data_IF_665737456421
#
_entry.id   IF_665737456421
#
_cell.length_a   1.000
_cell.length_b   1.000
_cell.length_c   1.000
_cell.angle_alpha   90.00
_cell.angle_beta   90.00
_cell.angle_gamma   90.00
#
_symmetry.space_group_name_H-M   'P 1'
#
loop_
_entity.id
_entity.type
_entity.pdbx_description
1 polymer ?
#
# COMPACT_ATOMS: atom_id res chain seq x y z
N UNK A 1 7.12 6.78 -21.23
CA UNK A 1 5.73 6.58 -21.08
C UNK A 1 5.48 5.13 -21.53
N UNK A 2 4.18 5.06 -21.26
CA UNK A 2 3.53 3.64 -21.77
C UNK A 2 2.99 3.99 -23.48
N UNK A 3 3.82 3.55 -24.13
CA UNK A 3 2.91 3.85 -25.90
C UNK A 3 2.20 3.45 -26.58
N UNK A 4 1.95 1.69 -26.22
CA UNK A 4 1.33 0.95 -26.62
C UNK A 4 0.15 0.30 -25.42
N UNK A 5 -1.51 0.50 -26.33
CA UNK A 5 -2.19 0.65 -24.96
C UNK A 5 -2.36 -1.19 -24.78
N UNK A 6 -1.38 -2.09 -25.44
CA UNK A 6 -1.67 -3.33 -24.68
C UNK A 6 -0.87 -3.28 -24.23
N UNK A 7 0.31 -2.73 -24.25
CA UNK A 7 1.74 -2.77 -22.66
C UNK A 7 1.41 -1.96 -21.85
N UNK A 8 -0.18 -1.10 -21.52
CA UNK A 8 -0.62 -0.60 -20.16
C UNK A 8 -1.68 -1.70 -19.94
N UNK A 9 -2.43 -2.47 -20.42
CA UNK A 9 -3.28 -3.01 -20.26
C UNK A 9 -2.28 -4.08 -19.49
N UNK A 10 -1.31 -4.86 -19.90
CA UNK A 10 -0.58 -5.90 -19.47
C UNK A 10 -0.37 -5.75 -18.36
N UNK A 11 0.56 -4.09 -17.93
CA UNK A 11 1.25 -4.12 -16.42
C UNK A 11 -0.35 -3.69 -15.62
N UNK A 12 -1.02 -3.04 -16.27
CA UNK A 12 -2.71 -2.74 -15.51
C UNK A 12 -3.08 -4.07 -14.59
N UNK A 13 -2.98 -5.19 -15.49
CA UNK A 13 -3.48 -6.64 -15.13
C UNK A 13 -2.44 -7.07 -14.19
N UNK A 14 -1.15 -7.05 -14.48
CA UNK A 14 -0.12 -8.04 -13.67
C UNK A 14 -0.22 -6.51 -12.26
N UNK A 15 -0.54 -5.51 -11.69
CA UNK A 15 -0.29 -4.84 -10.85
C UNK A 15 -1.72 -5.16 -10.46
N UNK A 16 -3.22 -5.29 -11.00
CA UNK A 16 -3.85 -5.98 -10.40
C UNK A 16 -4.30 -7.27 -9.34
N UNK A 17 -3.46 -8.40 -10.33
CA UNK A 17 -3.04 -9.65 -9.73
C UNK A 17 -2.64 -9.69 -8.32
N UNK A 18 -1.31 -8.67 -8.15
CA UNK A 18 -0.61 -8.43 -7.11
C UNK A 18 -0.92 -7.62 -5.58
N UNK A 19 -1.62 -6.23 -5.74
CA UNK A 19 -2.66 -5.61 -5.62
C UNK A 19 -3.95 -6.27 -4.71
N UNK A 20 -4.65 -7.00 -5.27
CA UNK A 20 -5.97 -7.60 -4.92
C UNK A 20 -5.77 -8.41 -3.35
N UNK A 21 -4.36 -9.61 -3.79
CA UNK A 21 -4.71 -10.40 -3.26
C UNK A 21 -3.20 -9.94 -1.73
N UNK A 22 -2.98 -9.29 -1.78
CA UNK A 22 -2.29 -8.20 -0.98
C UNK A 22 -3.09 -7.60 0.26
N UNK A 23 -4.08 -6.80 -0.17
CA UNK A 23 -5.42 -6.35 0.09
C UNK A 23 -5.97 -7.25 1.12
N UNK A 24 -6.68 -8.51 0.21
CA UNK A 24 -7.53 -9.17 1.12
C UNK A 24 -6.87 -10.16 2.30
N UNK A 25 -5.41 -10.74 2.05
CA UNK A 25 -4.32 -11.25 2.85
C UNK A 25 -4.02 -10.35 4.02
N UNK A 26 -4.10 -8.88 3.96
CA UNK A 26 -4.15 -7.82 5.10
C UNK A 26 -5.13 -8.11 5.87
N UNK A 27 -5.95 -8.17 6.08
CA UNK A 27 -7.59 -8.02 6.34
C UNK A 27 -7.20 -9.31 7.45
N UNK A 28 -7.01 -10.70 6.44
CA UNK A 28 -7.05 -12.31 6.97
C UNK A 28 -6.08 -12.13 7.93
N UNK A 29 -4.68 -11.49 8.36
CA UNK A 29 -4.07 -11.33 8.45
C UNK A 29 -4.15 -10.37 10.14
N UNK A 30 -4.75 -9.30 10.24
CA UNK A 30 -5.44 -8.68 11.36
C UNK A 30 -5.99 -9.53 11.70
N UNK A 31 -7.27 -9.81 11.13
CA UNK A 31 -8.15 -10.84 11.75
C UNK A 31 -7.91 -12.13 12.52
N UNK A 32 -6.66 -12.68 12.04
CA UNK A 32 -5.62 -13.72 13.04
C UNK A 32 -4.93 -12.95 14.32
N UNK A 33 -4.49 -11.94 14.02
CA UNK A 33 -3.30 -10.94 14.92
C UNK A 33 -4.24 -10.57 15.80
N UNK A 34 -5.66 -10.06 16.03
CA UNK A 34 -6.49 -9.45 16.79
C UNK A 34 -7.24 -10.30 17.88
N UNK A 35 -6.84 -10.41 19.25
CA UNK A 35 -7.52 -10.58 20.20
C UNK A 35 -8.76 -10.74 20.51
N UNK A 36 -9.83 -12.00 20.57
CA UNK A 36 -11.22 -11.68 20.84
C UNK A 36 -12.06 -10.47 21.29
N UNK A 37 -11.00 -10.07 22.89
CA UNK A 37 -11.63 -9.05 23.51
C UNK A 37 -11.85 -7.66 22.83
N UNK A 38 -10.73 -7.12 22.16
CA UNK A 38 -9.62 -6.18 21.45
C UNK A 38 -10.42 -6.16 19.78
N UNK A 39 -11.28 -6.68 19.44
CA UNK A 39 -11.63 -7.32 18.21
C UNK A 39 -11.75 -6.04 17.25
N UNK A 40 -13.00 -5.17 17.57
CA UNK A 40 -13.32 -4.31 17.09
C UNK A 40 -12.57 -2.66 17.50
N UNK A 41 -11.63 -2.77 18.30
CA UNK A 41 -10.98 -1.39 18.90
C UNK A 41 -9.81 -1.79 17.44
N UNK A 42 -9.02 -3.00 17.28
CA UNK A 42 -8.01 -3.22 16.23
C UNK A 42 -8.59 -3.02 14.83
N UNK A 43 -9.77 -3.47 14.47
CA UNK A 43 -10.58 -3.11 13.13
C UNK A 43 -10.63 -2.04 13.02
N UNK A 44 -10.89 -0.91 14.02
CA UNK A 44 -11.63 0.60 13.58
C UNK A 44 -10.13 1.08 13.75
N UNK A 45 -8.83 1.14 14.08
CA UNK A 45 -7.59 1.39 14.08
C UNK A 45 -7.09 1.32 13.03
N UNK A 46 -6.71 -0.46 12.34
CA UNK A 46 -6.87 -0.58 11.06
C UNK A 46 -7.61 0.43 9.96
N UNK A 47 -9.28 0.43 10.18
CA UNK A 47 -9.85 1.17 9.35
C UNK A 47 -9.05 2.85 9.22
N UNK A 48 -9.26 3.46 10.03
CA UNK A 48 -8.24 4.65 10.40
C UNK A 48 -7.18 5.29 9.93
N UNK A 49 -6.07 3.82 10.15
CA UNK A 49 -4.96 3.72 9.23
C UNK A 49 -5.08 3.55 7.29
N UNK A 50 -6.07 2.82 7.05
CA UNK A 50 -5.84 2.74 6.19
C UNK A 50 -6.40 4.53 5.30
N UNK A 51 -7.67 5.12 6.08
CA UNK A 51 -7.82 6.37 5.91
C UNK A 51 -6.83 7.84 5.93
N UNK A 52 -5.75 7.67 7.18
CA UNK A 52 -4.58 8.23 7.13
C UNK A 52 -3.75 8.12 5.78
N UNK A 53 -3.38 6.83 5.68
CA UNK A 53 -2.79 6.24 4.10
C UNK A 53 -3.15 7.04 2.53
N UNK A 54 -4.79 6.82 2.72
CA UNK A 54 -5.12 7.33 1.32
C UNK A 54 -4.92 9.35 1.65
N UNK A 55 -4.65 9.97 2.39
CA UNK A 55 -3.93 11.16 2.19
C UNK A 55 -2.73 11.24 2.69
N UNK A 56 -1.87 10.38 3.64
CA UNK A 56 -0.13 10.67 2.89
C UNK A 56 0.30 9.71 1.75
N UNK A 57 -0.33 9.54 1.32
CA UNK A 57 0.46 8.62 0.16
C UNK A 57 0.54 9.96 -1.38
N UNK A 58 -0.55 10.64 -1.34
CA UNK A 58 -0.55 11.44 -2.42
C UNK A 58 0.29 12.52 -1.65
N UNK A 59 -0.07 12.92 -0.57
CA UNK A 59 0.84 14.38 -0.44
C UNK A 59 2.10 13.88 -0.30
N UNK A 60 2.74 13.19 -0.28
CA UNK A 60 4.20 12.45 -0.24
C UNK A 60 4.99 12.73 -1.42
N UNK A 61 4.02 11.92 -2.47
CA UNK A 61 3.74 11.97 -4.29
C UNK A 61 3.99 13.36 -4.31
N UNK A 62 3.09 14.28 -4.14
CA UNK A 62 2.97 15.70 -4.60
C UNK A 62 4.26 16.61 -3.89
N UNK A 63 4.76 16.24 -2.82
CA UNK A 63 5.71 16.77 -2.15
C UNK A 63 6.92 16.58 -2.95
N UNK A 64 6.89 15.11 -3.24
CA UNK A 64 8.53 14.28 -4.41
C UNK A 64 8.40 15.12 -5.52
N UNK A 65 7.49 15.13 -6.00
CA UNK A 65 7.23 15.85 -7.30
C UNK A 65 7.64 17.12 -7.56
N UNK A 66 7.07 18.08 -6.46
CA UNK A 66 7.48 19.50 -6.28
C UNK A 66 8.83 19.83 -6.30
N UNK A 67 9.15 19.25 -5.27
CA UNK A 67 10.59 18.89 -5.02
C UNK A 67 11.97 18.92 -5.71
N UNK A 68 11.66 17.91 -6.74
CA UNK A 68 12.35 17.26 -7.40
C UNK A 68 12.15 17.56 -9.11
N UNK A 69 10.77 18.64 -9.62
CA UNK A 69 10.10 18.72 -10.97
C UNK A 69 10.19 17.73 -11.73
N UNK A 70 9.79 15.99 -11.18
CA UNK A 70 9.87 15.24 -12.13
C UNK A 70 8.54 14.36 -11.35
N UNK A 71 7.68 14.16 -11.93
CA UNK A 71 6.56 13.14 -12.07
C UNK A 71 6.78 11.81 -11.17
N UNK A 72 8.28 11.62 -12.11
CA UNK A 72 8.62 10.03 -11.85
C UNK A 72 9.04 9.85 -10.76
N UNK A 73 10.17 10.83 -10.36
CA UNK A 73 10.29 10.48 -9.17
C UNK A 73 9.16 10.87 -7.66
N UNK A 74 7.95 11.32 -8.10
CA UNK A 74 7.31 11.52 -7.26
C UNK A 74 6.77 9.88 -6.98
N UNK A 75 5.86 9.28 -8.58
CA UNK A 75 5.99 7.47 -8.49
C UNK A 75 6.79 7.21 -7.89
N UNK A 76 7.86 6.95 -7.93
CA UNK A 76 9.27 6.43 -7.04
C UNK A 76 9.12 6.21 -5.29
N UNK A 77 8.09 7.20 -4.91
CA UNK A 77 7.41 6.87 -3.75
C UNK A 77 6.85 6.10 -3.28
N UNK A 78 5.75 5.61 -4.43
CA UNK A 78 5.31 4.30 -4.27
C UNK A 78 6.04 3.21 -3.62
N UNK A 79 7.22 2.87 -4.25
CA UNK A 79 8.34 1.51 -4.00
C UNK A 79 9.04 1.96 -2.09
N UNK A 80 9.27 3.68 -2.02
CA UNK A 80 9.35 4.03 -0.87
C UNK A 80 8.78 3.12 0.06
N UNK A 81 7.10 3.77 0.19
CA UNK A 81 6.24 2.35 0.96
C UNK A 81 6.04 1.64 1.00
N UNK A 82 5.54 0.75 0.09
CA UNK A 82 5.79 -1.19 -0.36
C UNK A 82 7.41 -1.19 0.29
N UNK A 83 8.45 -0.73 -0.19
CA UNK A 83 9.63 -1.91 0.75
C UNK A 83 9.71 -1.19 2.04
N UNK A 84 9.52 0.08 2.73
CA UNK A 84 9.10 -0.11 4.30
C UNK A 84 8.32 -1.03 4.70
N UNK A 85 6.94 -0.88 3.99
CA UNK A 85 5.75 -1.59 4.24
C UNK A 85 6.02 -3.73 4.73
N UNK A 86 6.68 -3.64 3.35
CA UNK A 86 7.80 -5.22 3.60
C UNK A 86 8.30 -5.20 4.43
N UNK A 87 9.35 -4.43 5.14
CA UNK A 87 10.66 -4.79 5.83
C UNK A 87 9.40 -4.41 7.28
N UNK A 88 8.95 -3.89 7.60
CA UNK A 88 7.74 -3.94 9.12
C UNK A 88 7.28 -5.29 9.38
N UNK A 89 6.91 -5.67 7.83
CA UNK A 89 5.91 -7.19 7.83
C UNK A 89 6.54 -8.00 8.35
N UNK A 90 8.00 -8.50 7.91
CA UNK A 90 8.92 -9.21 8.02
C UNK A 90 9.50 -9.64 9.48
N UNK A 91 8.92 -8.10 10.33
CA UNK A 91 8.73 -8.28 12.00
C UNK A 91 8.02 -8.62 12.93
N UNK A 92 7.13 -9.12 12.04
CA UNK A 92 5.62 -9.72 12.35
C UNK A 92 5.75 -11.49 12.55
N UNK A 93 5.43 -11.97 13.94
CA UNK A 93 5.22 -13.11 13.83
C UNK A 93 4.16 -13.88 13.60
N UNK A 94 4.10 -13.97 12.13
CA UNK A 94 3.08 -14.87 11.77
C UNK A 94 3.05 -16.49 12.13
N UNK A 95 1.78 -16.64 13.36
CA UNK A 95 1.43 -17.97 13.95
C UNK A 95 0.81 -18.70 12.42
#
# INVERSE_FOLDING_TARGET
>A
MITSQAMFWGVAVLLGVFFGPAQSASRSLMARLAPAEARNEMFGLFALSGKVTAFAGPMVLAWATAATGSQRVGMASILFFLLTGLFLLRRVPVR
#
